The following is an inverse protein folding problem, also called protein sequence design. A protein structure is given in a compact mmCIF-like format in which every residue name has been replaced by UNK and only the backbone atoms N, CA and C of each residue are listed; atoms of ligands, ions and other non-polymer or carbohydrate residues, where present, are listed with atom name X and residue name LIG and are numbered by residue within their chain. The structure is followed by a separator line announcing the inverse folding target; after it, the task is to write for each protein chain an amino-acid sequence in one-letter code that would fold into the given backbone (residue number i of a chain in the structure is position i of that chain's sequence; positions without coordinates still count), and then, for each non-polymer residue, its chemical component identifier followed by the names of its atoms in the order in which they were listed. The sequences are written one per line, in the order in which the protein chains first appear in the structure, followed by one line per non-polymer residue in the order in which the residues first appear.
data_IF_376085561910
#
_entry.id   IF_376085561910
#
_cell.length_a   1.000
_cell.length_b   1.000
_cell.length_c   1.000
_cell.angle_alpha   90.00
_cell.angle_beta   90.00
_cell.angle_gamma   90.00
#
_symmetry.space_group_name_H-M   'P 1'
#
loop_
_entity.id
_entity.type
_entity.pdbx_description
1 polymer ?
#
# COMPACT_ATOMS: atom_id res chain seq x y z
N UNK A 1 33.59 2.57 -4.13
CA UNK A 1 32.03 2.62 -4.45
C UNK A 1 31.23 3.11 -3.10
N UNK A 2 30.15 4.26 -3.40
CA UNK A 2 29.26 4.19 -2.74
C UNK A 2 28.08 3.90 -2.64
N UNK A 3 27.49 2.69 -2.92
CA UNK A 3 25.96 2.54 -2.65
C UNK A 3 25.32 3.71 -1.83
N UNK A 4 24.81 4.32 -3.17
CA UNK A 4 23.80 5.46 -3.01
C UNK A 4 22.35 5.13 -2.22
N UNK A 5 22.42 3.74 -1.90
CA UNK A 5 20.78 3.63 -1.20
C UNK A 5 21.31 2.36 -1.06
N UNK A 6 20.59 2.15 0.51
CA UNK A 6 20.76 1.12 1.54
C UNK A 6 20.01 -0.12 1.31
N UNK A 7 20.29 -1.24 0.88
CA UNK A 7 19.48 -2.43 0.02
C UNK A 7 18.25 -2.66 1.04
N UNK A 8 18.97 -2.93 2.17
CA UNK A 8 18.21 -3.30 3.43
C UNK A 8 16.98 -2.59 4.00
N UNK A 9 17.24 -1.28 3.73
CA UNK A 9 16.27 -0.32 4.14
C UNK A 9 15.25 0.04 3.20
N UNK A 10 15.57 -0.54 1.80
CA UNK A 10 14.62 -0.39 0.65
C UNK A 10 13.70 -2.11 0.67
N UNK A 11 14.45 -2.75 1.44
CA UNK A 11 13.29 -4.23 1.14
C UNK A 11 12.88 -4.21 2.50
N UNK A 12 13.10 -3.32 3.53
CA UNK A 12 12.34 -3.13 5.08
C UNK A 12 10.96 -2.28 4.49
N UNK A 13 11.41 -1.28 3.51
CA UNK A 13 10.57 -0.28 3.13
C UNK A 13 9.33 -1.09 2.56
N UNK A 14 10.02 -1.64 1.65
CA UNK A 14 9.15 -2.76 0.51
C UNK A 14 7.78 -3.55 1.48
N UNK A 15 8.72 -4.13 2.25
CA UNK A 15 8.06 -5.37 3.55
C UNK A 15 6.84 -4.56 3.95
N UNK A 16 7.23 -3.31 4.82
CA UNK A 16 6.27 -2.46 5.26
C UNK A 16 5.21 -2.20 4.87
N UNK A 17 5.85 -1.57 3.46
CA UNK A 17 4.37 -1.44 2.00
C UNK A 17 3.73 -2.37 2.47
N UNK A 18 4.05 -3.59 1.59
CA UNK A 18 2.96 -4.66 1.92
C UNK A 18 2.18 -5.09 3.28
N UNK A 19 2.68 -4.97 4.32
CA UNK A 19 2.32 -5.21 5.83
C UNK A 19 1.08 -4.34 6.15
N UNK A 20 1.38 -3.07 5.82
CA UNK A 20 0.07 -1.86 6.25
C UNK A 20 -0.92 -1.79 5.27
N UNK A 21 -0.24 -2.60 3.51
CA UNK A 21 -1.45 -2.47 2.70
C UNK A 21 -2.52 -3.59 3.07
N UNK A 22 -1.89 -4.98 3.26
CA UNK A 22 -2.57 -5.89 3.51
C UNK A 22 -2.99 -5.71 4.62
N UNK A 23 -2.72 -5.15 5.48
CA UNK A 23 -3.68 -4.93 7.27
C UNK A 23 -4.94 -3.80 6.93
N UNK A 24 -4.56 -2.66 5.75
CA UNK A 24 -5.38 -1.73 5.54
C UNK A 24 -6.64 -2.74 5.15
N UNK A 25 -6.12 -3.68 3.92
CA UNK A 25 -7.17 -4.56 2.99
C UNK A 25 -8.42 -4.93 4.01
N UNK A 26 -7.88 -5.68 5.05
CA UNK A 26 -8.27 -6.28 6.70
C UNK A 26 -9.15 -5.82 6.95
N UNK A 27 -9.06 -4.55 7.55
CA UNK A 27 -9.60 -3.23 8.14
C UNK A 27 -10.87 -2.68 7.72
N UNK A 28 -10.29 -2.55 6.02
CA UNK A 28 -11.76 -2.41 5.26
C UNK A 28 -12.80 -3.42 5.39
N UNK A 29 -12.10 -4.48 5.52
CA UNK A 29 -13.00 -5.92 5.34
C UNK A 29 -13.90 -5.88 6.43
N UNK A 30 -13.56 -5.41 7.36
CA UNK A 30 -13.79 -5.21 8.78
C UNK A 30 -14.97 -4.35 9.06
N UNK A 31 -14.90 -2.82 8.62
CA UNK A 31 -15.61 -1.33 8.39
C UNK A 31 -16.55 -1.67 7.49
N UNK A 32 -16.46 -3.08 6.32
CA UNK A 32 -17.83 -3.04 5.37
C UNK A 32 -18.79 -3.59 6.43
N UNK A 33 -18.63 -4.77 7.22
CA UNK A 33 -18.95 -5.81 7.81
C UNK A 33 -19.78 -4.85 8.84
N UNK A 34 -18.63 -4.22 9.86
CA UNK A 34 -19.78 -3.21 10.67
C UNK A 34 -20.55 -1.97 10.35
N UNK A 35 -20.10 -1.73 9.07
CA UNK A 35 -21.41 -0.67 8.53
C UNK A 35 -22.68 -1.36 8.09
N UNK A 36 -22.50 -2.26 6.94
CA UNK A 36 -23.63 -3.09 7.18
C UNK A 36 -24.84 -3.53 8.17
N UNK A 37 -23.83 -3.88 9.30
CA UNK A 37 -24.53 -3.79 10.98
C UNK A 37 -24.73 -2.96 11.32
N UNK A 38 -24.12 -1.33 11.23
CA UNK A 38 -25.05 -0.63 11.84
C UNK A 38 -26.00 0.39 10.71
N UNK A 39 -25.87 0.14 9.34
CA UNK A 39 -26.55 0.37 8.76
C UNK A 39 -27.86 -0.61 8.87
N UNK A 40 -27.76 -1.59 8.81
CA UNK A 40 -29.37 -2.58 9.58
C UNK A 40 -30.07 -1.61 10.32
N UNK A 41 -29.25 -1.34 11.72
CA UNK A 41 -29.70 -1.05 13.22
C UNK A 41 -30.57 0.30 13.03
N UNK A 42 -29.83 1.29 11.81
CA UNK A 42 -30.69 2.23 11.80
C UNK A 42 -32.31 2.51 11.61
N UNK A 43 -32.82 3.10 12.22
CA UNK A 43 -33.97 3.68 12.26
C UNK A 43 -34.70 4.72 11.32
N UNK A 44 -35.49 5.13 10.31
CA UNK A 44 -35.35 5.74 9.42
C UNK A 44 -34.29 6.08 7.86
N UNK A 45 -35.07 6.45 6.86
CA UNK A 45 -34.68 6.18 5.60
C UNK A 45 -33.62 7.56 5.20
N UNK A 46 -33.87 8.73 6.00
CA UNK A 46 -32.87 9.23 6.18
C UNK A 46 -31.73 9.50 6.83
N UNK A 47 -31.65 8.88 7.49
CA UNK A 47 -30.58 8.06 8.37
C UNK A 47 -29.54 7.20 7.70
N UNK A 48 -30.22 6.42 6.79
CA UNK A 48 -29.90 4.90 6.19
C UNK A 48 -29.06 5.75 4.85
N UNK A 49 -29.74 7.31 3.98
CA UNK A 49 -29.43 7.67 3.16
C UNK A 49 -28.14 8.77 3.40
N UNK A 50 -27.93 9.48 4.44
CA UNK A 50 -26.83 9.86 4.48
C UNK A 50 -25.42 9.13 5.11
N UNK A 51 -26.44 8.17 5.83
CA UNK A 51 -25.21 6.47 6.06
C UNK A 51 -24.10 6.47 4.94
N UNK A 52 -25.27 6.16 4.04
CA UNK A 52 -24.60 5.45 2.65
C UNK A 52 -23.62 6.62 2.08
N UNK A 53 -24.07 7.62 2.01
CA UNK A 53 -23.07 8.59 1.20
C UNK A 53 -21.68 8.41 2.13
N UNK A 54 -21.84 8.64 3.35
CA UNK A 54 -20.86 9.05 3.93
C UNK A 54 -19.92 7.71 3.85
N UNK A 55 -20.41 6.85 4.43
CA UNK A 55 -19.61 5.34 4.00
C UNK A 55 -18.81 5.28 2.92
N UNK A 56 -20.22 5.62 1.14
CA UNK A 56 -19.45 5.85 0.16
C UNK A 56 -18.56 6.20 0.57
N UNK A 57 -18.18 7.48 0.64
CA UNK A 57 -16.97 8.81 0.73
C UNK A 57 -15.36 8.15 1.24
N UNK A 58 -15.94 7.36 2.42
CA UNK A 58 -14.85 6.92 2.95
C UNK A 58 -14.28 5.63 2.58
N UNK A 59 -15.19 4.67 1.83
CA UNK A 59 -14.65 3.59 0.84
C UNK A 59 -13.52 3.78 -0.09
N UNK A 60 -13.91 4.86 -1.25
CA UNK A 60 -13.52 5.62 -2.17
C UNK A 60 -12.12 6.06 -1.64
N UNK A 61 -12.32 7.24 -0.46
CA UNK A 61 -10.98 7.24 -0.15
C UNK A 61 -9.56 6.22 0.66
N UNK A 62 -10.67 5.52 0.91
CA UNK A 62 -9.95 3.77 1.39
C UNK A 62 -9.21 3.39 0.48
N UNK A 63 -9.59 3.37 -0.71
CA UNK A 63 -9.33 2.60 -2.07
C UNK A 63 -8.40 3.40 -2.75
N UNK A 64 -8.64 4.20 -2.53
CA UNK A 64 -7.64 5.71 -3.56
C UNK A 64 -6.29 5.99 -2.44
N UNK A 65 -6.37 5.19 -0.93
CA UNK A 65 -4.92 5.37 -0.02
C UNK A 65 -4.65 3.70 -0.55
N UNK A 66 -5.26 2.80 -0.21
CA UNK A 66 -4.43 1.68 -0.96
C UNK A 66 -3.80 1.43 -2.83
N UNK A 67 -4.51 2.08 -3.49
CA UNK A 67 -3.59 2.64 -4.84
C UNK A 67 -2.28 3.27 -4.69
N UNK A 68 -1.99 4.17 -3.79
CA UNK A 68 -1.51 5.20 -3.36
C UNK A 68 -0.52 3.81 -3.19
N UNK A 69 -0.10 3.02 -1.77
CA UNK A 69 0.22 2.43 -1.10
C UNK A 69 1.43 1.07 -2.01
N UNK A 70 0.20 0.61 -3.36
CA UNK A 70 0.17 -0.48 -4.13
C UNK A 70 1.15 0.28 -4.86
N UNK A 71 1.27 1.20 -5.19
CA UNK A 71 2.17 2.39 -6.32
C UNK A 71 2.95 2.65 -5.81
N UNK A 72 2.93 2.70 -4.81
CA UNK A 72 4.32 3.33 -4.08
C UNK A 72 5.11 2.29 -3.81
N UNK A 73 4.78 0.84 -3.31
CA UNK A 73 5.78 -0.77 -3.28
C UNK A 73 5.79 -0.73 -4.92
N UNK A 74 5.28 -1.12 -5.82
CA UNK A 74 6.04 -0.91 -7.49
C UNK A 74 7.57 0.19 -7.09
N UNK A 75 7.05 1.10 -6.98
CA UNK A 75 8.20 2.10 -7.09
C UNK A 75 9.39 1.27 -5.98
N UNK A 76 9.10 1.36 -5.32
CA UNK A 76 10.26 0.77 -4.07
C UNK A 76 11.27 -0.43 -4.75
N UNK A 77 10.36 -1.54 -5.31
CA UNK A 77 10.09 -2.55 -5.74
C UNK A 77 11.45 -2.32 -7.34
N UNK A 78 10.92 -1.37 -7.63
CA UNK A 78 11.83 -1.17 -9.38
C UNK A 78 13.06 -0.01 -9.22
N UNK A 79 13.30 0.37 -7.87
CA UNK A 79 14.44 1.22 -8.02
C UNK A 79 15.30 -0.18 -7.10
N UNK A 80 15.00 -0.84 -6.13
CA UNK A 80 15.87 -2.18 -5.67
C UNK A 80 16.08 -2.54 -6.84
N UNK A 81 15.01 -3.50 -7.96
CA UNK A 81 16.10 -4.02 -9.24
C UNK A 81 17.24 -2.83 -9.82
N UNK A 82 16.75 -2.04 -10.37
CA UNK A 82 17.97 -0.50 -10.82
C UNK A 82 19.01 -0.93 -9.88
N UNK A 83 18.96 -0.70 -8.54
CA UNK A 83 19.95 -0.58 -7.83
C UNK A 83 21.08 -1.97 -7.64
N UNK A 84 20.45 -3.10 -7.75
CA UNK A 84 20.88 -4.31 -8.04
C UNK A 84 21.97 -4.32 -9.34
N UNK A 85 21.17 -3.89 -9.94
CA UNK A 85 21.37 -4.45 -11.89
C UNK A 85 22.78 -3.32 -12.13
N UNK A 86 23.00 -2.26 -11.18
CA UNK A 86 23.75 -1.06 -11.15
C UNK A 86 24.99 -1.66 -10.56
N UNK A 87 24.98 -2.30 -9.00
CA UNK A 87 26.31 -2.62 -8.49
C UNK A 87 26.43 -3.93 -9.10
N UNK A 88 26.23 -5.10 -10.05
CA UNK A 88 26.04 -6.24 -10.41
C UNK A 88 26.95 -5.40 -11.62
N UNK A 89 27.23 -4.85 -12.75
CA UNK A 89 27.39 -4.25 -13.36
C UNK A 89 28.78 -3.55 -13.48
N UNK A 90 29.30 -3.36 -11.92
CA UNK A 90 30.16 -2.61 -11.33
C UNK A 90 30.98 -4.07 -11.16
N UNK A 91 30.69 -4.81 -10.32
CA UNK A 91 31.50 -6.04 -9.80
C UNK A 91 32.41 -6.43 -11.19
N UNK A 92 31.30 -6.50 -12.26
CA UNK A 92 31.63 -7.79 -13.34
C UNK A 92 32.74 -6.58 -14.06
N UNK A 93 32.76 -5.21 -13.97
CA UNK A 93 33.95 -4.11 -14.23
C UNK A 93 35.11 -4.73 -14.18
N UNK A 94 35.04 -4.96 -12.29
CA UNK A 94 36.43 -5.07 -11.42
C UNK A 94 36.66 -6.29 -11.78
N UNK A 95 35.60 -7.52 -12.15
CA UNK A 95 36.34 -8.99 -12.52
C UNK A 95 37.28 -9.04 -13.80
N UNK A 96 37.27 -7.65 -14.43
CA UNK A 96 38.09 -7.75 -16.06
C UNK A 96 39.26 -7.37 -15.84
N UNK A 97 39.60 -6.45 -15.14
CA UNK A 97 40.93 -6.27 -14.67
C UNK A 97 41.74 -7.19 -13.60
#
# INVERSE_FOLDING_TARGET
MTILYDPVAMNALYDDLQTYGGKMKGEIDSLNDAAKAFHDNLAGEQAKAGFDGQHKNLLSGLEDTLQKLDALGAQVENALARALEADGKVGDGFAAF
#
